data_IF_761181222314
#
_entry.id   IF_761181222314
#
_cell.length_a   1.000
_cell.length_b   1.000
_cell.length_c   1.000
_cell.angle_alpha   90.00
_cell.angle_beta   90.00
_cell.angle_gamma   90.00
#
_symmetry.space_group_name_H-M   'P 1'
#
loop_
_entity.id
_entity.type
_entity.pdbx_description
1 polymer ?
#
# COMPACT_ATOMS: atom_id res chain seq x y z
N UNK A 1 4.42 -12.06 -8.37
CA UNK A 1 5.20 -11.35 -7.95
C UNK A 1 4.56 -10.61 -7.06
N UNK A 2 5.43 -10.32 -5.67
CA UNK A 2 5.14 -9.13 -4.57
C UNK A 2 5.95 -7.58 -5.18
N UNK A 3 5.61 -6.57 -5.23
CA UNK A 3 5.80 -5.63 -5.70
C UNK A 3 7.07 -5.22 -4.30
N UNK A 4 7.25 -5.35 -3.58
CA UNK A 4 8.19 -5.22 -2.43
C UNK A 4 9.57 -5.97 -2.74
N UNK A 5 9.45 -6.93 -3.39
CA UNK A 5 10.73 -7.81 -4.26
C UNK A 5 10.76 -7.04 -5.54
N UNK A 6 9.88 -6.87 -6.10
CA UNK A 6 9.93 -6.17 -7.80
C UNK A 6 10.50 -4.62 -7.50
N UNK A 7 10.37 -3.83 -6.03
CA UNK A 7 11.33 -3.04 -6.53
C UNK A 7 12.62 -2.87 -5.71
N UNK A 8 13.10 -3.91 -5.27
CA UNK A 8 14.53 -4.31 -4.81
C UNK A 8 14.92 -3.61 -3.49
N UNK A 9 13.79 -3.67 -2.37
CA UNK A 9 14.31 -3.02 -1.01
C UNK A 9 15.65 -3.36 -0.92
N UNK A 10 16.19 -2.50 -0.25
CA UNK A 10 17.49 -2.11 0.18
C UNK A 10 17.07 -3.13 1.68
N UNK A 11 18.29 -3.27 1.98
CA UNK A 11 18.81 -3.42 3.41
C UNK A 11 18.17 -2.80 4.90
N UNK A 12 19.19 -1.32 4.14
CA UNK A 12 19.04 -0.37 5.38
C UNK A 12 17.37 0.59 5.19
N UNK A 13 16.49 -0.15 4.50
CA UNK A 13 14.81 0.64 4.08
C UNK A 13 14.29 0.33 5.61
N UNK A 14 13.95 1.31 6.29
CA UNK A 14 13.02 0.94 7.52
C UNK A 14 11.63 1.14 7.40
N UNK A 15 11.33 2.36 6.64
CA UNK A 15 9.59 2.60 6.18
C UNK A 15 9.56 2.61 4.67
N UNK A 16 8.02 2.64 4.36
CA UNK A 16 7.27 2.87 3.30
C UNK A 16 6.98 3.87 3.49
N UNK A 17 7.06 5.22 2.30
CA UNK A 17 6.54 6.44 2.58
C UNK A 17 5.38 5.82 1.19
N UNK A 18 3.95 6.34 1.63
CA UNK A 18 2.67 6.48 1.04
C UNK A 18 2.36 8.07 0.83
N UNK A 19 2.16 8.24 -0.68
CA UNK A 19 1.48 9.50 -1.11
C UNK A 19 0.28 9.26 -1.70
N UNK A 20 -0.70 9.70 -1.61
CA UNK A 20 -1.96 9.93 -2.19
C UNK A 20 -1.65 11.02 -3.50
N UNK A 21 -2.87 10.53 -4.27
CA UNK A 21 -2.72 11.30 -5.52
C UNK A 21 -3.00 12.78 -4.77
N UNK A 22 -4.17 12.90 -4.10
CA UNK A 22 -4.11 14.12 -3.24
C UNK A 22 -3.12 14.98 -2.19
N UNK A 23 -3.38 15.56 -1.19
CA UNK A 23 -2.70 16.26 -0.53
C UNK A 23 -1.87 14.92 0.64
N UNK A 24 -2.76 13.99 0.92
CA UNK A 24 -2.38 13.05 1.94
C UNK A 24 -1.21 12.20 1.92
N UNK A 25 -0.39 12.10 3.09
CA UNK A 25 0.41 11.19 3.14
C UNK A 25 0.98 10.53 4.31
N UNK A 26 1.45 9.57 4.29
CA UNK A 26 1.84 8.71 5.32
C UNK A 26 3.32 8.19 5.39
N UNK A 27 3.37 7.54 6.31
CA UNK A 27 4.44 6.68 6.37
C UNK A 27 4.09 4.94 7.28
N UNK A 28 5.23 4.58 7.21
CA UNK A 28 4.51 2.64 8.13
C UNK A 28 5.94 2.12 8.30
N UNK A 29 6.31 1.55 9.23
CA UNK A 29 7.81 0.48 8.90
C UNK A 29 7.78 -0.09 8.33
N UNK A 30 8.76 -0.52 7.68
CA UNK A 30 8.69 -1.52 6.69
C UNK A 30 8.26 -3.17 6.93
N UNK A 31 8.51 -3.56 8.49
CA UNK A 31 8.33 -4.57 8.60
C UNK A 31 6.47 -4.70 8.82
N UNK A 32 5.61 -3.38 9.18
CA UNK A 32 4.87 -3.47 9.10
C UNK A 32 4.14 -3.72 7.86
N UNK A 33 4.76 -2.84 6.72
CA UNK A 33 4.47 -2.90 5.48
C UNK A 33 4.42 -4.17 4.51
N UNK A 34 5.26 -4.92 5.05
CA UNK A 34 5.46 -6.66 5.14
C UNK A 34 4.20 -7.68 5.27
N UNK A 35 3.93 -7.40 6.44
CA UNK A 35 2.69 -8.10 7.10
C UNK A 35 2.28 -8.80 5.86
N UNK A 36 1.35 -10.09 5.88
CA UNK A 36 0.62 -10.57 4.70
C UNK A 36 -0.26 -10.31 4.41
N UNK A 37 -1.16 -9.74 5.54
CA UNK A 37 -2.72 -9.25 5.68
C UNK A 37 -2.56 -7.43 4.83
N UNK A 38 -1.56 -7.00 4.67
CA UNK A 38 -1.25 -5.50 4.00
C UNK A 38 -1.54 -6.12 2.50
N UNK A 39 -2.14 -5.22 1.99
CA UNK A 39 -2.78 -5.34 0.54
C UNK A 39 -2.82 -3.74 -0.49
N UNK A 40 -2.55 -3.99 -1.64
CA UNK A 40 -2.83 -3.08 -2.32
C UNK A 40 -3.92 -3.74 -3.37
N UNK A 41 -4.81 -2.71 -3.04
CA UNK A 41 -6.34 -3.18 -3.64
C UNK A 41 -6.76 -2.46 -4.93
N UNK A 42 -7.10 -2.91 -6.34
CA UNK A 42 -7.72 -2.02 -6.80
C UNK A 42 -8.44 -2.70 -7.65
N UNK A 43 -9.58 -3.43 -6.84
CA UNK A 43 -11.07 -3.87 -6.73
C UNK A 43 -11.40 -4.29 -5.65
N UNK A 44 -12.86 -3.84 -5.56
CA UNK A 44 -13.96 -4.32 -4.61
C UNK A 44 -15.06 -4.82 -4.84
N UNK A 45 -15.48 -6.18 -4.20
CA UNK A 45 -17.15 -7.18 -5.45
C UNK A 45 -16.98 -7.40 -6.48
N UNK A 46 -15.63 -7.06 -7.04
CA UNK A 46 -15.45 -7.58 -8.78
C UNK A 46 -15.22 -6.66 -9.49
N UNK A 47 -15.50 -5.20 -8.80
CA UNK A 47 -15.67 -3.91 -9.76
C UNK A 47 -14.29 -2.88 -9.54
N UNK A 48 -13.76 -2.36 -10.09
CA UNK A 48 -12.69 -1.00 -10.16
C UNK A 48 -13.08 -0.51 -8.64
N UNK A 49 -12.33 0.07 -8.02
CA UNK A 49 -12.81 1.13 -7.21
C UNK A 49 -12.99 2.27 -7.55
N UNK A 50 -13.55 3.43 -6.89
CA UNK A 50 -14.53 4.48 -7.12
C UNK A 50 -13.30 5.41 -6.66
N UNK A 51 -13.68 6.50 -6.86
CA UNK A 51 -12.53 7.69 -6.39
C UNK A 51 -12.85 7.83 -5.21
N UNK A 52 -13.98 7.67 -4.57
CA UNK A 52 -14.62 7.56 -3.10
C UNK A 52 -13.85 6.89 -2.20
N UNK A 53 -13.54 5.58 -2.91
CA UNK A 53 -12.79 4.28 -2.00
C UNK A 53 -11.49 4.09 -2.28
N UNK A 54 -10.98 5.30 -2.84
CA UNK A 54 -9.17 5.70 -3.32
C UNK A 54 -8.90 5.10 -4.46
N UNK A 55 -9.96 4.35 -5.81
CA UNK A 55 -9.15 3.90 -6.69
C UNK A 55 -7.97 5.48 -7.65
N UNK A 56 -7.58 4.50 -8.10
CA UNK A 56 -7.58 2.74 -8.77
C UNK A 56 -6.72 2.39 -7.81
N UNK A 57 -6.37 2.62 -6.98
CA UNK A 57 -5.00 1.45 -5.94
C UNK A 57 -5.29 2.10 -4.93
N UNK A 58 -5.62 1.62 -3.69
CA UNK A 58 -5.51 1.84 -2.27
C UNK A 58 -4.54 1.07 -1.15
N UNK A 59 -3.86 1.80 -0.44
CA UNK A 59 -3.58 0.53 0.48
C UNK A 59 -4.40 0.34 1.55
N UNK A 60 -3.99 -0.87 2.05
CA UNK A 60 -5.22 -1.58 3.39
C UNK A 60 -4.37 -1.87 4.15
N UNK A 61 -4.22 -1.76 5.73
CA UNK A 61 -3.21 -2.24 6.96
C UNK A 61 -4.15 -2.41 7.82
N UNK A 62 -4.72 -3.40 7.80
CA UNK A 62 -5.65 -4.37 8.64
C UNK A 62 -5.49 -3.70 10.26
N UNK A 63 -4.51 -3.53 10.57
CA UNK A 63 -4.02 -3.82 12.14
C UNK A 63 -3.89 -1.93 12.65
N UNK A 64 -4.00 -1.13 12.03
CA UNK A 64 -3.56 0.29 12.16
C UNK A 64 -4.82 1.08 12.31
#
# INVERSE_FOLDING_TARGET
MDIANYCGVVSTAKFVYIKAYDAYSTNLPLIEAMKPDVLLVHQWEGAPLTTDHGGPVRMITPQL
#
